data_IF_115648672237
#
_entry.id   IF_115648672237
#
_cell.length_a   1.000
_cell.length_b   1.000
_cell.length_c   1.000
_cell.angle_alpha   90.00
_cell.angle_beta   90.00
_cell.angle_gamma   90.00
#
_symmetry.space_group_name_H-M   'P 1'
#
loop_
_entity.id
_entity.type
_entity.pdbx_description
1 polymer ?
#
# COMPACT_ATOMS: atom_id res chain seq x y z
N UNK A 1 7.15 -31.57 0.81
CA UNK A 1 7.41 -30.48 1.60
C UNK A 1 7.18 -30.85 2.88
N UNK A 2 7.47 -30.53 3.77
CA UNK A 2 7.09 -30.21 5.46
C UNK A 2 6.09 -29.53 5.13
N UNK A 3 4.79 -29.53 5.48
CA UNK A 3 3.84 -28.53 6.02
C UNK A 3 3.84 -27.55 7.19
N UNK A 4 4.64 -28.39 7.90
CA UNK A 4 5.65 -27.76 9.21
C UNK A 4 5.28 -26.55 9.00
N UNK A 5 6.11 -25.63 8.77
CA UNK A 5 6.60 -24.59 8.64
C UNK A 5 4.95 -23.82 7.85
N UNK A 6 5.15 -23.86 7.23
CA UNK A 6 3.13 -23.00 7.15
C UNK A 6 2.04 -23.57 7.86
N UNK A 7 2.21 -24.51 8.52
CA UNK A 7 1.01 -24.78 9.75
C UNK A 7 1.05 -23.93 10.50
N UNK A 8 2.29 -23.29 10.94
CA UNK A 8 2.92 -22.51 11.89
C UNK A 8 2.22 -21.46 11.90
N UNK A 9 2.88 -20.85 10.34
CA UNK A 9 2.65 -19.09 9.70
C UNK A 9 1.32 -18.84 9.73
N UNK A 10 0.69 -20.29 8.93
CA UNK A 10 -0.99 -19.79 9.52
C UNK A 10 -1.67 -19.53 10.41
N UNK A 11 -1.21 -20.66 11.17
CA UNK A 11 -1.87 -20.64 12.59
C UNK A 11 -2.01 -18.69 13.46
N UNK A 12 -0.29 -18.72 13.42
CA UNK A 12 -0.23 -17.10 14.05
C UNK A 12 -0.86 -16.48 12.91
N UNK A 13 -1.02 -16.35 11.60
CA UNK A 13 -1.79 -15.43 10.99
C UNK A 13 -3.09 -15.24 11.24
N UNK A 14 -3.51 -16.20 11.46
CA UNK A 14 -5.51 -16.53 11.56
C UNK A 14 -5.83 -16.01 13.60
N UNK A 15 -4.35 -15.93 14.46
CA UNK A 15 -5.03 -15.19 15.44
C UNK A 15 -4.32 -13.92 15.58
N UNK A 16 -4.17 -13.16 14.54
CA UNK A 16 -3.74 -11.80 14.26
C UNK A 16 -5.11 -10.59 13.89
N UNK A 17 -6.24 -11.36 14.48
CA UNK A 17 -7.43 -10.77 13.96
C UNK A 17 -7.52 -9.31 14.36
N UNK A 18 -7.39 -9.15 16.07
CA UNK A 18 -7.17 -7.82 16.49
C UNK A 18 -6.29 -6.69 16.19
N UNK A 19 -5.02 -7.30 16.20
CA UNK A 19 -4.02 -6.25 15.71
C UNK A 19 -3.73 -5.75 14.11
N UNK A 20 -4.29 -6.89 13.40
CA UNK A 20 -4.67 -6.76 11.74
C UNK A 20 -5.71 -5.14 11.79
N UNK A 21 -7.00 -5.68 12.81
CA UNK A 21 -8.08 -4.52 13.18
C UNK A 21 -7.36 -3.07 13.54
N UNK A 22 -6.26 -3.27 14.64
CA UNK A 22 -5.77 -2.45 14.85
C UNK A 22 -4.78 -1.28 14.21
N UNK A 23 -3.90 -2.14 13.34
CA UNK A 23 -2.77 -1.37 12.30
C UNK A 23 -3.95 -1.36 11.59
N UNK A 24 -4.89 -1.68 10.91
CA UNK A 24 -5.63 -0.45 9.65
C UNK A 24 -6.52 0.53 10.41
N UNK A 25 -6.97 0.51 11.56
CA UNK A 25 -7.94 1.90 12.37
C UNK A 25 -6.74 2.82 11.99
N UNK A 26 -5.41 2.56 12.53
CA UNK A 26 -4.23 3.74 12.15
C UNK A 26 -4.04 3.84 10.89
N UNK A 27 -3.89 3.41 10.13
CA UNK A 27 -3.95 4.07 8.37
C UNK A 27 -4.50 4.54 8.01
N UNK A 28 -6.00 4.03 8.42
CA UNK A 28 -7.26 4.74 7.91
C UNK A 28 -7.34 6.55 8.79
N UNK A 29 -7.04 6.32 9.89
CA UNK A 29 -7.35 7.47 10.45
C UNK A 29 -6.06 8.51 9.99
N UNK A 30 -5.19 8.15 9.37
CA UNK A 30 -4.24 8.90 8.69
C UNK A 30 -4.33 9.42 7.24
N UNK A 31 -4.83 10.36 6.78
CA UNK A 31 -4.81 10.75 5.41
C UNK A 31 -4.09 11.10 4.64
N UNK A 32 -3.58 10.04 3.84
CA UNK A 32 -2.77 9.87 2.76
C UNK A 32 -3.06 10.64 2.01
N UNK A 33 -3.69 12.02 1.33
CA UNK A 33 -4.14 12.03 0.17
C UNK A 33 -2.88 13.10 -0.77
N UNK A 34 -2.82 12.56 -1.80
CA UNK A 34 -1.67 13.42 -2.56
C UNK A 34 -2.30 14.78 -2.80
N UNK A 35 -1.17 16.06 -3.27
CA UNK A 35 -1.55 17.15 -3.97
C UNK A 35 -2.64 17.66 -5.11
N UNK A 36 -2.97 16.29 -6.08
CA UNK A 36 -3.61 15.99 -7.04
C UNK A 36 -5.33 16.21 -6.25
N UNK A 37 -5.28 15.30 -5.23
CA UNK A 37 -6.44 15.05 -4.20
C UNK A 37 -6.70 15.50 -3.21
N UNK A 38 -5.94 16.73 -3.19
CA UNK A 38 -6.15 17.98 -2.14
C UNK A 38 -5.76 17.85 -1.11
N UNK A 39 -4.91 17.15 -0.79
CA UNK A 39 -4.03 16.31 0.62
C UNK A 39 -2.22 16.92 0.77
N UNK A 40 -1.54 16.46 1.48
CA UNK A 40 -0.56 16.94 1.73
C UNK A 40 0.66 15.85 2.00
N UNK A 41 0.23 15.08 1.25
CA UNK A 41 0.88 13.20 0.59
C UNK A 41 1.35 12.66 1.84
N UNK A 42 1.72 11.75 1.60
CA UNK A 42 1.64 10.36 2.61
C UNK A 42 2.68 10.04 4.15
N UNK A 43 3.71 11.61 4.02
CA UNK A 43 4.64 12.08 4.98
C UNK A 43 4.26 10.87 6.62
N UNK A 44 2.84 11.61 6.81
CA UNK A 44 2.64 10.93 8.21
C UNK A 44 2.22 9.65 8.68
N UNK A 45 1.48 9.13 6.79
CA UNK A 45 1.82 7.72 6.96
C UNK A 45 2.54 6.80 7.42
N UNK A 46 3.98 7.49 6.83
CA UNK A 46 4.84 6.92 6.31
C UNK A 46 6.15 6.69 7.29
N UNK A 47 5.63 8.02 7.95
CA UNK A 47 6.33 7.91 9.64
C UNK A 47 5.83 6.95 10.39
N UNK A 48 4.29 6.49 10.63
CA UNK A 48 3.95 6.15 11.60
C UNK A 48 4.27 4.30 11.05
N UNK A 49 4.57 4.36 9.61
CA UNK A 49 4.39 2.62 9.32
C UNK A 49 6.01 2.49 9.35
N UNK A 50 6.85 2.93 9.27
CA UNK A 50 8.05 2.98 9.39
C UNK A 50 8.45 2.58 10.96
N UNK A 51 7.44 3.45 11.97
CA UNK A 51 8.02 3.45 12.90
C UNK A 51 7.08 1.94 13.75
N UNK A 52 5.91 1.97 13.35
CA UNK A 52 5.13 0.64 13.69
C UNK A 52 6.72 -0.43 13.15
N UNK A 53 6.70 -0.20 12.16
CA UNK A 53 7.72 -1.93 11.34
C UNK A 53 8.80 -2.37 12.02
N UNK A 54 9.73 -1.05 12.87
CA UNK A 54 10.88 -1.09 13.79
C UNK A 54 10.31 -1.76 15.13
N UNK A 55 9.61 -1.09 15.71
CA UNK A 55 8.86 -1.70 17.14
C UNK A 55 8.18 -3.34 16.60
N UNK A 56 7.67 -3.59 16.05
CA UNK A 56 7.17 -4.78 15.04
C UNK A 56 8.23 -5.78 15.12
N UNK A 57 9.82 -5.62 15.21
CA UNK A 57 11.10 -6.45 14.92
C UNK A 57 11.62 -6.46 14.02
N UNK A 58 11.23 -5.52 12.90
CA UNK A 58 11.81 -5.61 11.59
C UNK A 58 13.66 -4.84 11.32
N UNK A 59 14.11 -5.18 10.83
CA UNK A 59 15.39 -4.81 11.24
C UNK A 59 16.22 -4.25 10.69
N UNK A 60 16.11 -4.27 8.82
CA UNK A 60 16.08 -3.64 7.83
C UNK A 60 14.77 -2.75 7.16
N UNK A 61 14.92 -1.59 8.14
CA UNK A 61 13.63 -1.03 7.22
C UNK A 61 14.24 0.57 6.64
N UNK A 62 13.73 0.99 5.90
CA UNK A 62 14.56 1.82 4.58
C UNK A 62 13.97 2.88 4.21
N UNK A 63 13.58 4.36 4.39
CA UNK A 63 12.23 5.28 3.72
C UNK A 63 13.94 5.73 2.33
N UNK A 64 12.81 5.82 1.07
CA UNK A 64 13.34 6.14 -0.16
C UNK A 64 12.91 7.58 -0.43
N UNK A 65 13.08 8.19 0.25
CA UNK A 65 11.96 9.65 -0.29
C UNK A 65 11.98 10.17 -1.71
N UNK A 66 10.70 10.59 -2.33
CA UNK A 66 10.96 11.22 -3.39
C UNK A 66 10.92 12.41 -3.69
N UNK A 67 11.70 13.20 -4.17
CA UNK A 67 11.31 14.87 -4.00
C UNK A 67 10.41 15.04 -4.73
N UNK A 68 9.55 16.28 -3.82
CA UNK A 68 7.70 16.60 -4.64
C UNK A 68 7.82 18.12 -3.66
N UNK A 69 8.12 19.05 -4.71
CA UNK A 69 7.89 20.25 -3.67
C UNK A 69 6.35 20.76 -3.81
N UNK A 70 5.23 19.93 -4.33
CA UNK A 70 4.30 20.46 -4.21
C UNK A 70 3.57 19.94 -2.61
N UNK A 71 4.34 18.94 -1.74
CA UNK A 71 3.78 18.76 -0.75
C UNK A 71 4.62 19.52 0.40
N UNK A 72 4.19 19.67 1.90
CA UNK A 72 4.61 20.22 2.63
C UNK A 72 5.73 19.91 3.33
N UNK A 73 5.97 18.26 3.04
CA UNK A 73 7.60 17.89 3.73
C UNK A 73 8.43 17.98 2.64
N UNK A 74 8.36 18.30 1.68
CA UNK A 74 8.84 18.18 0.24
C UNK A 74 9.95 17.01 -0.31
N UNK A 75 8.68 16.01 0.18
CA UNK A 75 8.99 14.30 -0.06
C UNK A 75 8.34 13.62 0.06
N UNK A 76 7.56 12.27 -1.06
CA UNK A 76 7.03 11.42 -0.80
C UNK A 76 7.68 10.38 -0.15
N UNK A 77 7.25 9.63 0.75
CA UNK A 77 8.05 8.78 1.05
C UNK A 77 7.74 7.43 0.56
N UNK A 78 8.84 6.48 0.17
CA UNK A 78 8.84 4.84 0.19
C UNK A 78 9.32 3.87 0.92
N UNK A 79 8.71 3.26 1.32
CA UNK A 79 9.07 2.59 2.63
C UNK A 79 9.45 0.98 2.38
N UNK A 80 10.87 0.82 2.92
CA UNK A 80 10.90 -0.77 1.86
C UNK A 80 11.32 -1.77 3.46
N UNK A 81 11.00 -2.41 3.81
CA UNK A 81 11.22 -3.96 5.00
C UNK A 81 11.90 -4.82 4.39
N UNK A 82 12.91 -5.18 4.54
CA UNK A 82 13.65 -6.46 4.55
C UNK A 82 13.28 -7.63 5.36
N UNK A 83 13.78 -9.07 4.86
CA UNK A 83 13.68 -10.09 5.91
C UNK A 83 14.73 -10.98 5.43
N UNK A 84 15.85 -11.26 5.91
CA UNK A 84 16.45 -12.17 4.76
C UNK A 84 15.88 -13.58 4.83
N UNK A 85 16.29 -14.23 3.94
CA UNK A 85 16.05 -15.72 3.40
C UNK A 85 17.18 -16.33 3.70
N UNK A 86 17.56 -17.89 3.57
CA UNK A 86 18.23 -18.57 3.47
C UNK A 86 19.42 -17.80 2.08
N UNK A 87 18.62 -18.12 0.71
CA UNK A 87 18.81 -17.59 -0.26
C UNK A 87 18.62 -16.26 -0.84
N UNK A 88 20.18 -15.57 -1.21
CA UNK A 88 19.88 -14.37 -1.62
C UNK A 88 19.85 -13.96 -2.72
N UNK A 89 20.19 -14.87 -3.78
CA UNK A 89 19.99 -14.39 -4.89
C UNK A 89 19.00 -14.20 -5.84
N UNK A 90 17.77 -14.58 -5.10
CA UNK A 90 16.23 -14.31 -5.30
C UNK A 90 15.70 -13.28 -4.28
N UNK A 91 14.66 -12.25 -4.46
CA UNK A 91 13.93 -11.70 -3.38
C UNK A 91 12.14 -11.94 -3.88
N UNK A 92 11.77 -12.15 -2.52
CA UNK A 92 10.00 -12.40 -3.22
C UNK A 92 9.74 -10.71 -2.19
N UNK A 93 8.98 -9.77 -3.76
CA UNK A 93 8.54 -8.69 -3.09
C UNK A 93 7.34 -8.99 -2.70
N UNK A 94 6.50 -7.95 -1.69
CA UNK A 94 4.90 -7.62 -1.67
C UNK A 94 4.82 -6.21 -1.64
N UNK A 95 4.16 -5.99 -2.39
CA UNK A 95 3.98 -4.33 -3.23
C UNK A 95 2.28 -3.68 -2.86
N UNK A 96 2.45 -2.98 -1.81
CA UNK A 96 1.12 -2.08 -1.68
C UNK A 96 1.51 -0.17 -1.55
N UNK A 97 0.61 0.60 -1.97
CA UNK A 97 0.32 1.72 -1.81
C UNK A 97 -0.11 2.39 -0.03
N UNK A 98 0.54 3.69 0.15
CA UNK A 98 0.11 4.16 1.11
C UNK A 98 -1.08 5.15 1.14
N UNK A 99 -0.68 6.29 -0.24
CA UNK A 99 -2.36 6.99 -0.39
C UNK A 99 -3.65 6.23 -0.41
N UNK A 100 -4.32 7.31 -0.75
CA UNK A 100 -5.65 6.82 -0.82
C UNK A 100 -6.46 7.88 -1.81
N UNK A 101 -7.59 7.71 -2.98
CA UNK A 101 -8.20 8.61 -3.03
C UNK A 101 -9.51 9.71 -2.00
N UNK A 102 -9.87 10.93 -2.42
CA UNK A 102 -10.91 11.14 -1.61
C UNK A 102 -11.89 10.60 -1.00
N UNK A 103 -12.33 10.80 0.08
CA UNK A 103 -13.55 10.24 0.67
C UNK A 103 -15.05 10.64 -0.23
N UNK A 104 -14.49 11.47 -1.20
CA UNK A 104 -16.11 11.92 -1.98
C UNK A 104 -17.41 12.58 -1.20
N UNK A 105 -18.79 12.16 -1.59
CA UNK A 105 -19.64 12.82 -0.60
C UNK A 105 -19.44 12.25 0.82
N UNK A 106 -19.43 12.86 1.36
CA UNK A 106 -19.90 12.72 2.82
C UNK A 106 -21.39 12.33 3.20
N UNK A 107 -22.38 12.92 2.45
CA UNK A 107 -24.08 12.30 2.47
C UNK A 107 -24.01 10.77 2.73
N UNK A 108 -23.08 10.31 1.34
CA UNK A 108 -23.53 8.96 0.92
C UNK A 108 -22.68 8.15 1.88
N UNK A 109 -21.86 8.16 3.10
CA UNK A 109 -21.50 7.62 3.96
C UNK A 109 -22.27 7.15 4.84
N UNK A 110 -22.17 6.18 5.27
CA UNK A 110 -22.93 5.96 6.73
C UNK A 110 -22.32 5.68 7.67
N UNK A 111 -20.54 5.71 7.82
CA UNK A 111 -19.58 5.41 8.48
C UNK A 111 -18.20 6.80 8.66
N UNK A 112 -18.20 7.20 9.18
CA UNK A 112 -16.97 8.44 9.06
C UNK A 112 -15.91 7.41 8.03
N UNK A 113 -15.44 8.47 7.33
CA UNK A 113 -14.52 7.85 6.25
C UNK A 113 -13.31 7.56 6.87
N UNK A 114 -12.92 8.38 7.78
CA UNK A 114 -11.44 8.48 7.97
C UNK A 114 -11.51 7.79 9.70
N UNK A 115 -12.23 7.40 10.14
CA UNK A 115 -12.45 6.40 11.71
C UNK A 115 -13.01 4.75 10.94
N UNK A 116 -11.73 4.06 11.32
CA UNK A 116 -12.38 2.63 10.35
C UNK A 116 -13.40 1.74 11.67
N UNK A 117 -14.27 1.70 11.14
CA UNK A 117 -15.82 1.28 11.51
C UNK A 117 -15.51 0.19 11.74
N UNK A 118 -15.50 -1.36 12.82
CA UNK A 118 -16.05 -2.83 12.66
C UNK A 118 -17.12 -3.05 12.76
N UNK A 119 -18.03 -3.48 11.73
CA UNK A 119 -19.49 -4.01 11.74
C UNK A 119 -19.60 -5.36 11.06
N UNK A 120 -20.11 -6.05 10.96
CA UNK A 120 -21.01 -7.22 10.79
C UNK A 120 -19.55 -8.31 10.00
N UNK A 121 -18.80 -7.98 10.48
CA UNK A 121 -17.40 -8.75 9.96
C UNK A 121 -16.50 -7.82 9.11
N UNK A 122 -17.30 -7.07 9.06
CA UNK A 122 -16.55 -5.96 8.17
C UNK A 122 -15.56 -4.80 8.38
N UNK A 123 -14.67 -4.16 7.79
CA UNK A 123 -14.18 -3.13 8.00
C UNK A 123 -14.08 -1.54 6.92
N UNK A 124 -15.16 -0.37 7.29
CA UNK A 124 -15.74 0.78 6.86
C UNK A 124 -14.39 1.50 7.27
N UNK A 125 -13.74 2.01 6.27
CA UNK A 125 -13.27 3.43 6.00
C UNK A 125 -12.00 3.67 4.82
N UNK A 126 -12.03 4.50 4.06
CA UNK A 126 -11.14 5.08 3.10
C UNK A 126 -9.82 4.80 3.55
N UNK A 127 -9.99 3.59 2.35
CA UNK A 127 -8.15 2.85 2.05
C UNK A 127 -8.42 1.55 2.69
N UNK A 128 -9.60 1.42 3.09
CA UNK A 128 -9.38 -0.32 3.98
C UNK A 128 -9.03 -1.27 2.77
N UNK A 129 -9.74 -1.33 1.69
CA UNK A 129 -9.63 -2.34 0.73
C UNK A 129 -8.39 -1.75 -0.62
N UNK A 130 -8.43 -0.57 -0.78
CA UNK A 130 -7.63 0.12 -1.42
C UNK A 130 -6.20 1.30 -1.22
N UNK A 131 -5.66 0.91 -0.73
CA UNK A 131 -4.74 -0.48 -0.38
C UNK A 131 -4.43 -1.03 0.70
N UNK A 132 -5.23 -0.51 1.96
CA UNK A 132 -4.68 -0.93 3.11
C UNK A 132 -4.63 -2.54 4.03
N UNK A 133 -5.84 -3.21 2.90
CA UNK A 133 -5.43 -4.65 2.91
C UNK A 133 -4.45 -5.22 2.93
N UNK A 134 -4.01 -4.87 1.60
CA UNK A 134 -2.80 -5.42 0.78
C UNK A 134 -1.47 -5.41 1.98
N UNK A 135 -1.23 -4.26 2.25
CA UNK A 135 -0.18 -3.72 3.35
C UNK A 135 -0.48 -4.01 4.40
N UNK A 136 -1.77 -4.55 5.22
CA UNK A 136 -1.71 -5.00 6.19
C UNK A 136 -1.64 -6.50 6.49
N UNK A 137 -1.89 -7.08 5.46
CA UNK A 137 -1.82 -8.67 5.29
C UNK A 137 -0.52 -8.79 5.01
N UNK A 138 0.55 -8.09 3.86
CA UNK A 138 1.72 -8.23 3.67
C UNK A 138 2.63 -8.03 4.91
N UNK A 139 2.28 -7.19 6.13
CA UNK A 139 3.11 -6.65 6.93
C UNK A 139 2.75 -7.72 8.37
N UNK A 140 1.40 -8.41 8.44
CA UNK A 140 1.42 -9.84 9.17
C UNK A 140 2.06 -11.14 9.16
N UNK A 141 1.85 -10.90 7.87
CA UNK A 141 2.55 -12.08 7.15
C UNK A 141 4.19 -12.19 7.10
N UNK A 142 4.65 -11.19 6.67
CA UNK A 142 6.38 -11.16 7.04
C UNK A 142 6.28 -10.93 8.58
N UNK A 143 5.67 -10.61 9.65
CA UNK A 143 6.01 -10.48 11.09
C UNK A 143 6.05 -11.77 11.56
N UNK A 144 5.18 -12.61 11.06
CA UNK A 144 4.87 -14.22 11.52
C UNK A 144 6.36 -14.69 11.11
N UNK A 145 7.08 -14.79 10.05
CA UNK A 145 8.48 -14.82 10.09
C UNK A 145 9.47 -14.85 10.85
N UNK A 146 9.58 -13.19 11.57
CA UNK A 146 10.68 -12.76 12.67
C UNK A 146 10.07 -13.42 13.98
N UNK A 147 8.53 -13.41 14.33
CA UNK A 147 8.16 -13.82 16.02
C UNK A 147 7.97 -14.83 15.86
N UNK A 148 7.90 -15.58 14.97
CA UNK A 148 8.17 -17.28 15.03
C UNK A 148 9.62 -17.90 14.92
N UNK A 149 10.85 -17.24 14.96
CA UNK A 149 11.76 -17.31 14.16
C UNK A 149 12.18 -18.42 12.72
N UNK A 150 11.70 -17.65 11.88
CA UNK A 150 11.63 -18.84 10.79
C UNK A 150 11.90 -18.10 9.72
N UNK A 151 13.05 -18.36 9.00
CA UNK A 151 14.02 -18.09 8.10
C UNK A 151 13.18 -18.49 6.84
N UNK A 152 12.61 -17.42 6.26
CA UNK A 152 12.38 -17.48 4.65
C UNK A 152 13.28 -18.19 3.92
N UNK A 153 12.95 -19.03 2.96
CA UNK A 153 13.06 -19.46 1.50
C UNK A 153 14.58 -18.36 0.63
N UNK A 154 13.69 -17.34 0.50
CA UNK A 154 14.27 -16.38 -0.18
C UNK A 154 13.80 -14.96 0.95
N UNK A 155 14.65 -13.99 0.41
CA UNK A 155 14.19 -13.02 0.61
C UNK A 155 12.88 -12.30 0.81
N UNK A 156 12.53 -11.78 1.75
CA UNK A 156 10.73 -11.33 1.97
C UNK A 156 10.84 -10.39 2.16
N UNK A 157 10.57 -9.51 1.03
CA UNK A 157 10.35 -7.71 1.32
C UNK A 157 9.60 -7.11 0.61
N UNK A 158 9.20 -6.51 1.63
CA UNK A 158 7.88 -5.49 1.43
C UNK A 158 8.34 -3.84 1.10
N UNK A 159 7.45 -3.38 -0.10
CA UNK A 159 7.67 -2.39 -0.12
C UNK A 159 6.47 -0.97 -0.01
N UNK A 160 6.23 -0.30 0.45
CA UNK A 160 5.01 0.34 0.45
C UNK A 160 4.97 1.79 -0.26
N UNK A 161 4.71 2.04 -1.27
CA UNK A 161 4.92 3.11 -2.28
C UNK A 161 3.74 4.18 -1.83
N UNK A 162 4.27 5.55 -2.37
CA UNK A 162 3.49 6.59 -2.16
C UNK A 162 2.59 6.86 -3.65
N UNK A 163 2.21 7.78 -3.51
CA UNK A 163 1.58 8.15 -5.14
C UNK A 163 1.02 7.39 -6.38
N UNK A 164 0.45 6.23 -5.95
CA UNK A 164 -0.29 4.84 -6.72
C UNK A 164 -1.30 5.14 -7.14
N UNK A 165 -2.22 6.18 -6.17
CA UNK A 165 -3.39 6.66 -7.07
C UNK A 165 -3.94 7.79 -8.02
N UNK A 166 -2.38 8.72 -8.09
CA UNK A 166 -2.00 9.70 -8.88
C UNK A 166 -0.91 9.88 -9.77
N UNK A 167 -0.75 8.21 -10.39
CA UNK A 167 0.39 8.15 -11.53
C UNK A 167 1.81 7.38 -10.69
N UNK A 168 1.71 7.21 -9.73
CA UNK A 168 3.07 6.64 -9.33
C UNK A 168 4.04 6.87 -9.47
N UNK A 169 4.43 8.36 -9.84
CA UNK A 169 5.43 8.89 -10.74
C UNK A 169 6.51 9.41 -9.43
N UNK A 170 6.07 9.43 -7.86
CA UNK A 170 6.98 9.76 -6.55
C UNK A 170 6.56 8.62 -6.08
N UNK A 171 6.27 7.33 -6.25
CA UNK A 171 6.23 5.56 -6.16
C UNK A 171 7.28 5.28 -6.87
N UNK A 172 6.15 4.01 -7.35
CA UNK A 172 7.41 3.13 -8.05
C UNK A 172 8.04 3.56 -9.12
N UNK A 173 7.52 4.58 -9.99
CA UNK A 173 8.19 4.92 -10.73
C UNK A 173 10.03 5.67 -10.22
N UNK A 174 9.56 6.56 -9.35
CA UNK A 174 10.63 7.08 -8.76
C UNK A 174 11.85 5.67 -8.18
N UNK A 175 11.13 4.96 -8.08
CA UNK A 175 11.88 3.82 -7.10
C UNK A 175 12.66 2.97 -8.55
N UNK A 176 12.19 2.92 -9.10
CA UNK A 176 12.39 1.85 -10.62
C UNK A 176 13.36 2.83 -10.88
N UNK A 177 13.42 4.45 -11.51
CA UNK A 177 14.36 4.72 -11.87
C UNK A 177 15.56 5.23 -11.16
N UNK A 178 15.49 5.76 -9.63
CA UNK A 178 16.80 6.45 -8.84
C UNK A 178 16.96 5.33 -8.26
N UNK A 179 16.70 3.85 -7.61
CA UNK A 179 16.72 3.11 -7.33
C UNK A 179 16.52 1.47 -7.65
N UNK A 180 16.95 1.47 -8.96
CA UNK A 180 16.57 0.49 -9.53
C UNK A 180 17.59 -0.94 -8.86
N UNK A 181 18.70 -0.70 -8.06
CA UNK A 181 19.17 -1.73 -7.70
C UNK A 181 18.51 -2.48 -6.33
N UNK A 182 17.54 -1.74 -5.79
CA UNK A 182 16.55 -2.69 -5.28
C UNK A 182 15.91 -3.65 -5.87
N UNK A 183 15.64 -3.73 -7.07
CA UNK A 183 14.93 -4.76 -8.06
C UNK A 183 16.02 -5.42 -8.83
N UNK A 184 15.68 -6.80 -8.79
CA UNK A 184 16.37 -7.71 -9.89
C UNK A 184 15.05 -8.48 -10.40
N UNK A 185 15.77 -8.74 -12.03
CA UNK A 185 15.12 -9.14 -13.13
C UNK A 185 14.42 -10.90 -12.63
N UNK A 186 15.16 -11.58 -12.04
CA UNK A 186 15.15 -12.95 -11.09
C UNK A 186 13.94 -12.74 -9.73
N UNK A 187 14.14 -12.02 -9.42
CA UNK A 187 12.89 -11.73 -8.35
C UNK A 187 11.34 -11.83 -8.76
N UNK A 188 10.56 -12.00 -7.37
CA UNK A 188 9.37 -12.37 -7.82
C UNK A 188 8.58 -11.26 -7.31
N UNK A 189 7.24 -10.39 -8.02
CA UNK A 189 6.79 -9.49 -6.84
C UNK A 189 5.62 -9.96 -7.11
N UNK A 190 4.80 -9.77 -6.04
CA UNK A 190 3.24 -9.91 -5.83
C UNK A 190 2.49 -8.43 -5.58
N UNK A 191 1.63 -7.94 -5.73
CA UNK A 191 0.96 -6.95 -5.68
C UNK A 191 -0.50 -7.03 -5.71
N UNK A 192 -1.04 -7.28 -4.24
CA UNK A 192 -2.50 -7.37 -3.56
C UNK A 192 -3.28 -6.40 -3.82
N UNK A 193 -3.96 -5.92 -4.79
CA UNK A 193 -4.32 -4.82 -5.19
C UNK A 193 -5.52 -4.96 -6.24
N UNK A 194 -5.81 -6.12 -6.26
CA UNK A 194 -7.11 -6.76 -6.76
C UNK A 194 -7.30 -8.56 -6.11
N UNK A 195 -8.22 -8.66 -6.27
CA UNK A 195 -8.94 -9.99 -5.85
C UNK A 195 -10.42 -10.33 -6.36
N UNK A 196 -10.46 -11.98 -5.26
CA UNK A 196 -11.63 -12.33 -5.12
C UNK A 196 -12.00 -12.48 -3.51
N UNK A 197 -13.30 -12.50 -2.66
CA UNK A 197 -13.17 -12.86 -1.84
C UNK A 197 -12.51 -14.06 -1.30
N UNK A 198 -12.41 -14.96 -1.85
CA UNK A 198 -11.77 -16.30 -1.11
C UNK A 198 -10.40 -16.46 -1.70
N UNK A 199 -9.51 -15.10 -2.02
CA UNK A 199 -8.03 -14.84 -2.17
C UNK A 199 -7.80 -16.06 -3.63
N UNK A 200 -8.65 -16.37 -4.23
CA UNK A 200 -8.54 -17.41 -5.40
C UNK A 200 -7.42 -16.92 -6.87
N UNK A 201 -7.77 -15.62 -6.81
CA UNK A 201 -8.04 -14.89 -8.49
C UNK A 201 -5.80 -14.91 -8.18
N UNK A 202 -5.39 -14.56 -9.52
CA UNK A 202 -4.05 -14.61 -9.87
C UNK A 202 -4.19 -14.23 -11.24
N UNK A 203 -4.22 -12.89 -11.12
CA UNK A 203 -3.75 -11.98 -12.34
C UNK A 203 -2.38 -12.02 -12.70
N UNK A 204 -2.22 -11.95 -13.65
CA UNK A 204 -0.92 -11.95 -14.55
C UNK A 204 -0.73 -10.75 -15.49
N UNK A 205 -1.67 -10.05 -15.78
CA UNK A 205 -2.01 -8.98 -16.56
C UNK A 205 -2.71 -8.06 -16.29
N UNK A 206 -2.53 -6.72 -16.46
CA UNK A 206 -3.49 -5.63 -16.35
C UNK A 206 -3.68 -4.39 -17.55
N UNK A 207 -4.55 -4.03 -17.63
CA UNK A 207 -5.00 -3.47 -18.78
C UNK A 207 -4.29 -1.59 -18.29
N UNK A 208 -3.64 -0.87 -19.26
CA UNK A 208 -2.82 0.22 -19.28
C UNK A 208 -3.98 1.18 -19.47
N UNK A 209 -4.30 2.23 -19.14
CA UNK A 209 -5.23 4.15 -18.43
C UNK A 209 -5.12 4.59 -19.65
N UNK A 210 -5.90 5.25 -20.46
CA UNK A 210 -5.52 6.13 -21.25
C UNK A 210 -6.91 7.12 -20.94
N UNK A 211 -6.26 8.41 -20.15
CA UNK A 211 -7.37 9.65 -19.83
C UNK A 211 -7.44 10.46 -20.86
N UNK A 212 -8.84 10.77 -21.58
CA UNK A 212 -9.05 11.79 -22.38
C UNK A 212 -9.90 12.59 -21.98
N UNK A 213 -8.88 13.69 -22.40
CA UNK A 213 -9.92 15.48 -21.90
C UNK A 213 -10.41 16.26 -22.89
N UNK A 214 -11.36 16.42 -23.29
CA UNK A 214 -12.16 17.13 -23.88
C UNK A 214 -12.37 18.25 -23.47
N UNK A 215 -11.70 19.40 -24.29
CA UNK A 215 -11.94 20.81 -24.01
C UNK A 215 -12.68 21.51 -25.21
N UNK A 216 -13.82 22.06 -24.72
CA UNK A 216 -14.57 22.71 -25.93
C UNK A 216 -14.38 24.55 -25.93
N UNK A 217 -13.68 25.40 -26.49
CA UNK A 217 -13.98 26.48 -26.74
C UNK A 217 -14.59 27.25 -27.26
N UNK A 218 -15.52 28.16 -26.81
CA UNK A 218 -16.72 28.99 -27.28
C UNK A 218 -16.57 30.08 -27.01
N UNK A 219 -17.60 31.37 -28.01
CA UNK A 219 -17.83 32.74 -26.73
C UNK A 219 -19.44 32.29 -26.56
N UNK A 220 -19.17 33.28 -25.17
CA UNK A 220 -20.85 33.14 -24.57
C UNK A 220 -21.51 34.19 -25.27
N UNK A 221 -22.75 33.65 -25.70
CA UNK A 221 -23.86 34.15 -26.55
C UNK A 221 -25.07 33.54 -25.86
N UNK A 222 -26.42 34.65 -26.05
CA UNK A 222 -27.97 34.27 -25.74
C UNK A 222 -28.33 32.97 -26.61
N UNK A 223 -28.76 32.30 -25.79
CA UNK A 223 -28.76 30.77 -26.14
C UNK A 223 -30.25 30.75 -27.05
N UNK A 224 -30.88 31.63 -27.36
CA UNK A 224 -31.40 32.41 -28.50
C UNK A 224 -30.81 32.80 -29.63
N UNK A 225 -29.68 32.87 -29.81
CA UNK A 225 -28.89 33.56 -30.98
C UNK A 225 -27.06 32.95 -30.63
N UNK A 226 -27.22 31.69 -31.12
CA UNK A 226 -25.70 31.02 -31.06
C UNK A 226 -24.56 31.95 -31.82
#
# INVERSE_FOLDING_TARGET
MSKEPFDRLSAYISAREEEAIHIMKALVSIKALGPLNGGTGEAEKGAWLTDYLKKSGFSDVKNYPAPDPSVPAGERPNIVARIPGKRTDKSIWIMSHMDVVPEGDLEKWETPPYEAVVKEGKIFGRGTEDNHQGLVASLIAAKAFIDLNIVPEYNLNLVFVSDEETNSIYGLEYLVEHHADLFRKEDIYIIPDAGEPDSTMIEIAEKSILWLRFVTKGKQVHASTP
#
